data_IF_645669713320
#
_entry.id   IF_645669713320
#
_cell.length_a   1.000
_cell.length_b   1.000
_cell.length_c   1.000
_cell.angle_alpha   90.00
_cell.angle_beta   90.00
_cell.angle_gamma   90.00
#
_symmetry.space_group_name_H-M   'P 1'
#
loop_
_entity.id
_entity.type
_entity.pdbx_description
1 polymer ?
#
# COMPACT_ATOMS: atom_id res chain seq x y z
N UNK A 1 -6.66 22.56 -19.80
CA UNK A 1 -6.80 22.02 -18.52
C UNK A 1 -6.01 20.61 -18.86
N UNK A 2 -5.02 20.09 -18.41
CA UNK A 2 -4.10 18.80 -18.90
C UNK A 2 -4.87 17.94 -18.76
N UNK A 3 -5.09 16.57 -19.02
CA UNK A 3 -5.40 15.42 -19.25
C UNK A 3 -4.24 14.55 -18.84
N UNK A 4 -3.96 14.63 -17.64
CA UNK A 4 -3.11 13.45 -17.05
C UNK A 4 -3.64 12.09 -17.20
N UNK A 5 -2.32 11.18 -18.17
CA UNK A 5 -3.13 10.19 -18.72
C UNK A 5 -2.41 9.21 -17.20
N UNK A 6 -4.19 8.71 -16.89
CA UNK A 6 -3.76 8.59 -15.15
C UNK A 6 -3.31 6.90 -15.43
N UNK A 7 -2.03 6.85 -15.52
CA UNK A 7 -1.38 5.71 -14.74
C UNK A 7 -1.22 5.26 -13.64
N UNK A 8 -2.07 4.02 -12.96
CA UNK A 8 -1.88 3.97 -11.62
C UNK A 8 -0.88 3.86 -11.07
N UNK A 9 -1.12 5.39 -9.48
CA UNK A 9 -0.07 5.29 -8.74
C UNK A 9 0.26 4.09 -7.84
N UNK A 10 1.68 4.18 -7.89
CA UNK A 10 2.04 3.12 -7.14
C UNK A 10 2.95 3.65 -5.72
N UNK A 11 2.10 3.33 -4.72
CA UNK A 11 2.68 3.99 -3.36
C UNK A 11 4.14 2.53 -2.17
N UNK A 12 4.89 2.83 -1.76
CA UNK A 12 4.67 2.18 -1.01
C UNK A 12 4.84 2.57 0.69
N UNK A 13 4.64 1.99 1.67
CA UNK A 13 4.29 2.32 3.34
C UNK A 13 5.55 1.89 3.70
N UNK A 14 6.89 2.45 4.65
CA UNK A 14 7.36 1.93 4.99
C UNK A 14 7.89 2.81 6.15
N UNK A 15 8.53 2.08 7.36
CA UNK A 15 8.71 2.85 8.70
C UNK A 15 8.60 2.10 10.22
N UNK A 16 9.55 1.98 11.13
CA UNK A 16 9.64 1.52 12.28
C UNK A 16 8.93 0.58 12.75
N UNK A 17 9.43 0.02 13.49
CA UNK A 17 8.03 -1.36 14.26
C UNK A 17 7.45 -0.49 15.03
N UNK A 18 5.57 -1.16 14.99
CA UNK A 18 4.49 -0.27 15.96
C UNK A 18 4.72 1.39 15.31
N UNK A 19 4.87 1.94 14.51
CA UNK A 19 4.34 3.33 14.37
C UNK A 19 3.14 3.27 13.26
N UNK A 20 2.38 2.81 13.42
CA UNK A 20 0.85 2.47 12.97
C UNK A 20 0.63 2.31 11.59
N UNK A 21 2.02 1.64 10.78
CA UNK A 21 1.65 1.75 9.30
C UNK A 21 0.61 0.81 9.03
N UNK A 22 0.08 -0.41 9.80
CA UNK A 22 -1.39 -0.77 9.43
C UNK A 22 -2.38 -0.46 9.66
N UNK A 23 -2.36 0.72 10.74
CA UNK A 23 -3.46 1.46 10.83
C UNK A 23 -3.69 2.27 9.15
N UNK A 24 -2.21 3.35 8.61
CA UNK A 24 -2.85 3.85 7.18
C UNK A 24 -2.91 3.16 6.55
N UNK A 25 -2.45 1.69 6.40
CA UNK A 25 -2.72 0.46 5.09
C UNK A 25 -4.14 0.32 5.25
N UNK A 26 -5.01 0.03 6.64
CA UNK A 26 -6.09 -0.11 6.75
C UNK A 26 -6.82 0.89 6.53
N UNK A 27 -6.76 1.51 6.76
CA UNK A 27 -7.66 3.33 6.29
C UNK A 27 -7.70 3.52 4.65
N UNK A 28 -6.70 3.14 4.11
CA UNK A 28 -6.15 3.84 2.50
C UNK A 28 -7.08 2.57 1.70
N UNK A 29 -6.59 0.95 2.52
CA UNK A 29 -7.44 0.20 1.60
C UNK A 29 -9.02 -0.12 1.75
N UNK A 30 -9.32 0.07 3.14
CA UNK A 30 -10.32 -0.94 3.82
C UNK A 30 -10.19 -2.27 3.36
N UNK A 31 -11.17 -3.01 2.24
CA UNK A 31 -11.40 -4.18 1.91
C UNK A 31 -11.04 -4.83 0.62
N UNK A 32 -10.46 -3.82 0.20
CA UNK A 32 -9.68 -3.94 -1.43
C UNK A 32 -8.22 -4.28 -0.90
N UNK A 33 -8.00 -5.46 -0.45
CA UNK A 33 -6.46 -5.22 0.13
C UNK A 33 -6.13 -6.95 -0.56
N UNK A 34 -5.23 -7.20 -0.94
CA UNK A 34 -4.25 -8.53 -1.25
C UNK A 34 -3.11 -8.93 -0.12
N UNK A 35 -2.99 -9.71 0.48
CA UNK A 35 -1.95 -10.50 1.36
C UNK A 35 -1.31 -11.91 0.58
N UNK A 36 -0.14 -11.48 0.44
CA UNK A 36 0.91 -12.60 0.06
C UNK A 36 2.07 -12.69 0.85
N UNK A 37 2.45 -14.26 0.71
CA UNK A 37 4.38 -13.60 0.96
C UNK A 37 5.36 -12.89 0.40
N UNK A 38 6.47 -12.34 0.53
CA UNK A 38 7.65 -12.40 -0.31
C UNK A 38 7.60 -13.79 -1.09
N UNK A 39 8.79 -13.32 -2.35
CA UNK A 39 8.95 -15.03 -2.78
C UNK A 39 10.35 -15.09 -2.15
N UNK A 40 10.10 -16.60 -1.96
CA UNK A 40 11.79 -17.14 -1.04
C UNK A 40 11.95 -17.22 0.27
N UNK A 41 10.56 -16.31 0.80
CA UNK A 41 10.61 -16.10 2.33
C UNK A 41 9.34 -16.83 2.91
N UNK A 42 8.74 -17.20 4.12
CA UNK A 42 7.93 -17.46 4.84
C UNK A 42 7.13 -16.38 5.61
#
# INVERSE_FOLDING_TARGET
>A
MSERSGRPLKVALIGNPNSGKSTVFNQLTGLRQKTGNFPGVT
#
